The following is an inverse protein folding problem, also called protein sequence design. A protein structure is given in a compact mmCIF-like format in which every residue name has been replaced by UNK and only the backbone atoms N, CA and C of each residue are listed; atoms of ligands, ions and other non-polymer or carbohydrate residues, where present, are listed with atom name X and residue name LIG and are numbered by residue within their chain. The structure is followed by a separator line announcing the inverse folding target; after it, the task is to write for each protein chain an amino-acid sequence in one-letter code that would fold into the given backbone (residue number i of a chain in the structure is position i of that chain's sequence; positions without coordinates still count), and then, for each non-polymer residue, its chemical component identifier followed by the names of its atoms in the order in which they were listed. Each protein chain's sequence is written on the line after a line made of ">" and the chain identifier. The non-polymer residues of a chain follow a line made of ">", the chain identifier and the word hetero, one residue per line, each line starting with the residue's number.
data_IF_749830922576
#
_entry.id   IF_749830922576
#
_cell.length_a   1.000
_cell.length_b   1.000
_cell.length_c   1.000
_cell.angle_alpha   90.00
_cell.angle_beta   90.00
_cell.angle_gamma   90.00
#
_symmetry.space_group_name_H-M   'P 1'
#
loop_
_entity.id
_entity.type
_entity.pdbx_description
1 polymer ?
#
# COMPACT_ATOMS: atom_id res chain seq x y z
N UNK A 1 2.96 -7.45 7.19
CA UNK A 1 3.89 -6.70 7.59
C UNK A 1 3.37 -5.31 6.14
N UNK A 2 3.46 -4.39 5.96
CA UNK A 2 2.99 -3.47 4.85
C UNK A 2 3.43 -2.18 4.32
N UNK A 3 3.72 -2.43 3.02
CA UNK A 3 4.71 -1.05 2.60
C UNK A 3 3.72 -0.51 1.61
N UNK A 4 4.27 1.24 1.01
CA UNK A 4 3.51 2.07 0.85
C UNK A 4 4.42 2.14 -0.16
N UNK A 5 4.09 2.31 -1.59
CA UNK A 5 4.93 3.10 -3.09
C UNK A 5 4.05 4.29 -3.37
N UNK A 6 4.38 4.68 -3.85
CA UNK A 6 3.78 6.04 -4.45
C UNK A 6 4.60 6.86 -5.78
N UNK A 7 4.29 6.89 -6.96
CA UNK A 7 4.36 7.09 -7.89
C UNK A 7 4.10 8.45 -8.58
N UNK A 8 4.25 9.94 -8.66
CA UNK A 8 3.60 10.96 -9.22
C UNK A 8 3.51 10.60 -10.62
N UNK A 9 2.22 10.75 -11.99
CA UNK A 9 2.52 10.23 -13.21
C UNK A 9 2.87 11.69 -13.44
N UNK A 10 2.88 12.62 -12.97
CA UNK A 10 3.14 14.14 -13.89
C UNK A 10 4.51 14.08 -14.62
N UNK A 11 5.43 13.58 -13.88
CA UNK A 11 7.07 13.50 -14.12
C UNK A 11 8.02 12.41 -13.68
N UNK A 12 8.82 12.01 -14.82
CA UNK A 12 8.92 10.30 -14.61
C UNK A 12 9.87 10.07 -13.31
N UNK A 13 10.20 11.16 -12.44
CA UNK A 13 11.48 10.86 -11.41
C UNK A 13 11.45 10.89 -10.09
N UNK A 14 10.31 11.19 -9.32
CA UNK A 14 10.12 10.95 -7.68
C UNK A 14 9.07 9.69 -7.76
N UNK A 15 10.19 8.67 -6.88
CA UNK A 15 9.53 7.38 -6.50
C UNK A 15 9.73 8.01 -4.93
N UNK A 16 8.85 8.11 -4.33
CA UNK A 16 8.30 7.72 -2.42
C UNK A 16 8.33 6.25 -2.24
N UNK A 17 8.79 5.89 -1.43
CA UNK A 17 8.78 4.88 -0.85
C UNK A 17 8.81 4.15 1.13
N UNK A 18 7.65 4.17 1.30
CA UNK A 18 7.36 4.69 2.63
C UNK A 18 6.95 3.28 3.50
N UNK A 19 7.58 2.52 4.37
CA UNK A 19 6.94 1.66 5.05
C UNK A 19 6.22 2.11 6.25
N UNK A 20 4.64 1.79 6.01
CA UNK A 20 4.05 1.52 7.26
C UNK A 20 4.49 0.55 8.20
N UNK A 21 5.34 0.79 9.30
CA UNK A 21 5.17 -0.03 10.24
C UNK A 21 4.45 -0.11 11.23
N UNK A 22 3.33 -0.54 10.88
CA UNK A 22 2.18 -1.58 11.82
C UNK A 22 3.13 -2.83 12.33
N UNK A 23 4.01 -2.23 13.23
CA UNK A 23 4.14 -3.30 14.39
C UNK A 23 2.70 -3.17 14.73
N UNK A 24 2.39 -4.58 14.51
CA UNK A 24 1.02 -5.42 15.25
C UNK A 24 0.99 -5.00 16.56
N UNK A 25 0.18 -3.99 16.64
CA UNK A 25 -0.64 -4.23 18.64
C UNK A 25 -1.74 -5.30 18.60
N UNK A 26 -0.48 -6.85 18.63
CA UNK A 26 -1.15 -7.51 19.21
C UNK A 26 -0.84 -7.79 20.87
N UNK A 27 -1.66 -7.87 21.20
CA UNK A 27 -1.18 -8.13 23.07
C UNK A 27 -0.95 -9.23 23.65
N UNK A 28 -0.28 -10.03 22.69
CA UNK A 28 0.14 -11.38 23.48
C UNK A 28 1.18 -12.09 22.59
N UNK A 29 2.48 -11.32 22.86
CA UNK A 29 3.60 -12.11 23.03
C UNK A 29 4.48 -11.12 23.92
N UNK A 30 4.52 -11.61 25.09
CA UNK A 30 5.23 -11.27 25.92
C UNK A 30 6.93 -11.48 25.61
N UNK A 31 8.12 -10.86 25.77
CA UNK A 31 9.32 -11.49 25.17
C UNK A 31 9.90 -12.14 26.36
N UNK A 32 10.02 -13.55 25.96
CA UNK A 32 10.71 -14.61 26.74
C UNK A 32 12.33 -14.00 25.90
N UNK A 33 12.82 -14.19 27.64
CA UNK A 33 14.30 -14.05 27.56
C UNK A 33 14.99 -12.91 27.72
N UNK A 34 15.45 -12.16 28.71
CA UNK A 34 16.49 -11.85 29.23
C UNK A 34 17.74 -11.22 28.68
N UNK A 35 17.95 -9.97 29.38
CA UNK A 35 19.09 -8.83 28.64
C UNK A 35 18.67 -8.45 27.83
N UNK A 36 18.60 -7.39 27.72
CA UNK A 36 19.14 -5.78 27.39
C UNK A 36 17.96 -5.11 27.78
N UNK A 37 18.74 -3.71 28.96
CA UNK A 37 18.73 -2.43 29.67
C UNK A 37 18.79 -1.82 28.59
N UNK A 38 17.57 -1.78 27.52
CA UNK A 38 17.24 -1.09 26.36
C UNK A 38 16.24 0.04 27.66
N UNK A 39 17.05 1.49 27.05
CA UNK A 39 16.05 2.52 27.50
C UNK A 39 15.03 3.01 25.95
N UNK A 40 13.89 3.22 26.83
CA UNK A 40 12.43 3.27 26.48
C UNK A 40 12.35 4.88 25.29
N UNK A 41 13.91 5.08 25.13
CA UNK A 41 14.07 6.11 24.20
C UNK A 41 14.19 5.90 22.89
N UNK A 42 13.37 5.18 22.01
CA UNK A 42 13.23 4.96 20.50
C UNK A 42 14.30 4.08 20.23
N UNK A 43 13.54 3.17 19.84
CA UNK A 43 14.04 2.07 18.62
C UNK A 43 14.19 2.93 17.72
N UNK A 44 15.56 2.65 16.90
CA UNK A 44 15.31 3.38 15.68
C UNK A 44 14.57 2.80 14.46
N UNK A 45 14.12 3.96 13.36
CA UNK A 45 13.18 3.94 12.65
C UNK A 45 13.96 2.41 11.57
N UNK A 46 13.63 1.28 11.50
CA UNK A 46 14.87 0.30 10.62
C UNK A 46 13.98 0.61 9.21
N UNK A 47 14.96 0.74 8.58
CA UNK A 47 14.32 0.44 6.98
C UNK A 47 14.27 -0.58 6.25
N UNK A 48 13.42 -1.18 5.27
CA UNK A 48 13.38 -2.41 5.17
C UNK A 48 13.11 -2.77 3.57
N UNK A 49 13.95 -3.99 3.39
CA UNK A 49 14.40 -4.20 2.12
C UNK A 49 13.15 -4.89 1.16
N UNK A 50 12.96 -4.88 0.46
CA UNK A 50 11.81 -5.87 -0.14
C UNK A 50 12.05 -5.73 -2.00
N UNK A 51 12.26 -7.03 -2.51
CA UNK A 51 12.33 -7.51 -3.45
C UNK A 51 13.95 -5.88 -4.17
N UNK A 52 14.84 -5.87 -3.43
CA UNK A 52 16.25 -5.17 -3.77
C UNK A 52 15.95 -3.84 -3.36
N UNK A 53 14.51 -3.35 -3.23
CA UNK A 53 14.13 -1.69 -2.62
C UNK A 53 14.25 -1.35 -1.60
N UNK A 54 14.92 -0.60 -1.03
CA UNK A 54 14.85 0.66 0.58
C UNK A 54 13.42 0.86 0.52
N UNK A 55 12.48 0.66 1.23
CA UNK A 55 11.37 1.25 2.23
C UNK A 55 11.78 1.97 3.39
N UNK A 56 11.94 3.68 3.79
CA UNK A 56 12.19 3.83 4.75
C UNK A 56 11.36 3.89 5.63
N UNK A 57 11.19 4.09 7.05
CA UNK A 57 10.07 4.35 7.78
C UNK A 57 9.61 5.48 7.67
N UNK A 58 8.37 5.69 7.76
CA UNK A 58 7.85 7.44 7.50
C UNK A 58 6.66 6.81 7.86
N UNK A 59 6.05 8.15 8.95
CA UNK A 59 4.62 7.91 9.45
C UNK A 59 3.59 8.24 8.44
N UNK A 60 2.78 7.38 8.22
CA UNK A 60 1.84 7.20 7.30
C UNK A 60 0.82 5.81 7.81
N UNK A 61 -0.99 6.05 8.04
CA UNK A 61 -2.20 5.23 8.16
C UNK A 61 -2.65 5.25 7.31
N UNK A 62 -3.23 4.17 7.00
CA UNK A 62 -4.16 3.91 5.86
C UNK A 62 -5.66 3.36 6.65
N UNK A 63 -6.44 3.62 6.39
CA UNK A 63 -7.80 3.16 6.79
C UNK A 63 -8.49 3.08 5.39
N UNK A 64 -9.44 2.13 5.83
CA UNK A 64 -10.65 1.88 4.85
C UNK A 64 -10.48 1.09 3.98
N UNK A 65 -9.68 0.45 3.37
CA UNK A 65 -8.60 -0.82 2.99
C UNK A 65 -9.46 -2.06 2.47
N UNK A 66 -10.64 -2.44 3.40
CA UNK A 66 -11.59 -3.54 3.19
C UNK A 66 -12.40 -3.60 2.19
N UNK A 67 -12.59 -4.60 1.33
CA UNK A 67 -13.19 -4.85 0.53
C UNK A 67 -14.81 -4.87 0.87
N UNK A 68 -15.51 -4.03 0.55
CA UNK A 68 -16.84 -4.31 1.42
C UNK A 68 -17.49 -5.78 0.47
N UNK A 69 -18.31 -7.09 1.51
CA UNK A 69 -18.37 -7.89 0.52
C UNK A 69 -19.78 -7.08 -0.30
N UNK A 70 -20.33 -6.27 -0.23
CA UNK A 70 -21.70 -5.70 -0.50
C UNK A 70 -21.55 -5.12 -2.02
N UNK A 71 -20.46 -4.58 -2.51
CA UNK A 71 -19.85 -4.05 -3.98
C UNK A 71 -19.83 -2.61 -3.81
N UNK A 72 -19.61 -2.28 -2.75
CA UNK A 72 -19.01 -0.76 -3.29
C UNK A 72 -17.90 -0.45 -2.79
N UNK A 73 -17.15 0.03 -4.00
CA UNK A 73 -16.01 0.69 -3.91
C UNK A 73 -15.25 1.08 -2.93
N UNK A 74 -13.88 0.51 -2.12
CA UNK A 74 -13.21 0.94 -1.19
C UNK A 74 -13.10 1.99 -1.60
N UNK A 75 -12.99 3.36 -1.01
CA UNK A 75 -12.50 4.86 -0.94
C UNK A 75 -11.27 4.41 0.13
N UNK A 76 -10.34 4.14 0.13
CA UNK A 76 -9.36 4.32 1.58
C UNK A 76 -9.04 5.91 2.11
N UNK A 77 -9.12 5.77 3.20
CA UNK A 77 -8.30 7.30 3.51
C UNK A 77 -6.89 6.97 3.56
N UNK A 78 -5.71 8.17 3.08
CA UNK A 78 -4.16 7.39 2.97
C UNK A 78 -3.77 9.19 4.17
N UNK A 79 -4.05 8.88 5.33
CA UNK A 79 -2.69 9.48 5.72
C UNK A 79 -1.36 9.81 6.06
N UNK A 80 -0.78 10.70 6.06
CA UNK A 80 1.05 10.35 5.80
C UNK A 80 1.25 11.93 6.60
N UNK A 81 2.28 11.51 7.45
CA UNK A 81 3.29 13.08 8.17
C UNK A 81 3.92 13.48 7.62
N UNK A 82 4.06 15.02 7.74
CA UNK A 82 4.37 16.38 7.42
C UNK A 82 5.73 16.74 7.82
N UNK A 83 6.29 15.63 7.47
CA UNK A 83 7.70 16.26 8.57
C UNK A 83 8.83 17.20 7.56
N UNK A 84 8.72 18.09 8.48
CA UNK A 84 9.38 19.29 7.41
C UNK A 84 8.68 20.17 6.06
N UNK A 85 7.14 19.58 6.19
CA UNK A 85 6.50 20.57 4.99
C UNK A 85 6.53 19.61 3.82
N UNK A 86 7.42 17.93 3.95
CA UNK A 86 7.91 17.88 2.76
C UNK A 86 6.57 17.55 1.96
N UNK A 87 5.57 16.82 2.44
CA UNK A 87 4.35 16.78 1.69
C UNK A 87 3.48 17.89 1.02
N UNK A 88 4.00 18.51 2.11
CA UNK A 88 2.93 19.88 1.39
C UNK A 88 3.61 20.98 0.34
N UNK A 89 4.75 20.78 -0.01
CA UNK A 89 5.74 20.81 -1.08
C UNK A 89 5.77 20.29 -2.24
N UNK A 90 5.09 18.83 -2.05
CA UNK A 90 5.21 18.22 -3.30
C UNK A 90 3.77 18.15 -4.03
N UNK A 91 2.68 18.32 -2.95
CA UNK A 91 1.47 19.21 -3.34
C UNK A 91 1.31 20.23 -4.18
N UNK A 92 2.40 21.20 -3.44
CA UNK A 92 2.31 22.51 -4.43
C UNK A 92 3.23 22.27 -5.88
N UNK A 93 3.83 20.90 -5.82
CA UNK A 93 4.65 20.89 -7.25
C UNK A 93 3.87 19.94 -7.93
N UNK A 94 3.30 19.32 -8.08
CA UNK A 94 2.48 18.21 -8.32
C UNK A 94 1.06 17.93 -8.28
N UNK A 95 0.01 19.50 -8.01
CA UNK A 95 -1.24 19.53 -8.49
C UNK A 95 -1.80 18.59 -7.40
N UNK A 96 -1.61 18.59 -6.12
CA UNK A 96 -2.13 17.59 -5.06
C UNK A 96 -1.57 16.58 -5.06
N UNK A 97 -0.88 16.12 -5.94
CA UNK A 97 -0.37 14.14 -6.56
C UNK A 97 -1.47 13.57 -7.16
N UNK A 98 -2.73 14.49 -7.83
CA UNK A 98 -3.99 14.01 -8.16
C UNK A 98 -3.85 12.96 -9.28
N UNK A 99 -4.43 11.97 -9.15
CA UNK A 99 -4.04 10.82 -9.98
C UNK A 99 -2.40 9.74 -9.86
N UNK A 100 -1.59 10.30 -8.79
CA UNK A 100 -0.88 9.51 -8.76
C UNK A 100 -0.78 8.24 -8.00
N UNK A 101 -0.42 7.45 -8.03
CA UNK A 101 -0.64 5.55 -7.86
C UNK A 101 0.19 5.22 -7.20
N UNK A 102 -1.08 4.78 -6.08
CA UNK A 102 -0.45 4.60 -4.67
C UNK A 102 -0.90 2.79 -5.03
N UNK A 103 0.65 2.25 -4.19
CA UNK A 103 1.01 1.15 -4.53
C UNK A 103 0.80 0.49 -2.84
N UNK A 104 -0.35 -0.38 -2.37
CA UNK A 104 0.51 -1.18 -1.35
C UNK A 104 0.30 -2.77 -0.92
N UNK A 105 1.85 -3.06 -0.72
CA UNK A 105 2.53 -4.44 -0.49
C UNK A 105 1.90 -4.77 0.82
N UNK A 106 1.32 -5.64 1.01
CA UNK A 106 0.94 -7.01 2.05
C UNK A 106 1.77 -8.01 2.12
N UNK A 107 2.68 -8.15 2.94
CA UNK A 107 3.57 -9.01 2.70
C UNK A 107 3.81 -9.70 4.54
N UNK A 108 4.10 -10.78 4.60
CA UNK A 108 4.74 -11.66 5.76
C UNK A 108 6.34 -11.32 6.31
N UNK A 109 6.81 -10.91 7.37
CA UNK A 109 7.62 -10.84 7.58
C UNK A 109 8.75 -11.80 7.67
N UNK A 110 8.40 -12.84 7.58
CA UNK A 110 8.99 -14.18 6.83
C UNK A 110 9.47 -14.08 5.88
N UNK A 111 9.15 -13.84 4.58
CA UNK A 111 9.18 -13.56 3.77
C UNK A 111 9.95 -12.78 2.48
N UNK A 112 10.28 -11.33 4.17
CA UNK A 112 11.22 -10.73 3.85
C UNK A 112 12.85 -10.65 3.00
N UNK A 113 13.23 -10.08 2.37
CA UNK A 113 14.56 -10.07 1.83
C UNK A 113 15.99 -10.52 3.13
N UNK A 114 16.74 -11.12 2.90
CA UNK A 114 17.61 -11.78 3.92
C UNK A 114 18.70 -10.68 4.27
N UNK A 115 18.57 -8.85 3.89
CA UNK A 115 19.06 -8.20 4.15
C UNK A 115 18.95 -7.81 5.16
N UNK A 116 17.41 -8.01 5.45
CA UNK A 116 16.85 -7.32 6.94
C UNK A 116 17.21 -7.96 8.01
N UNK A 117 17.35 -9.15 8.02
CA UNK A 117 18.37 -9.98 9.00
C UNK A 117 19.40 -10.17 9.18
N UNK A 118 20.13 -10.07 10.34
CA UNK A 118 21.55 -10.38 10.65
C UNK A 118 22.12 -11.61 10.31
N UNK A 119 21.23 -12.85 10.70
CA UNK A 119 21.46 -14.35 10.30
C UNK A 119 20.99 -14.76 8.67
N UNK A 120 20.30 -13.46 7.74
CA UNK A 120 20.05 -14.06 6.47
C UNK A 120 18.61 -14.71 6.76
N UNK A 121 17.87 -14.81 5.59
CA UNK A 121 16.42 -15.51 5.38
C UNK A 121 16.76 -16.81 4.56
N UNK A 122 16.42 -17.93 4.62
CA UNK A 122 16.30 -18.48 3.58
C UNK A 122 14.55 -18.82 3.26
N UNK A 123 14.38 -18.53 4.44
CA UNK A 123 12.79 -18.04 3.37
C UNK A 123 11.69 -17.15 2.30
N UNK A 124 13.00 -16.21 2.51
CA UNK A 124 12.86 -14.82 1.15
C UNK A 124 11.98 -15.39 0.01
N UNK A 125 10.76 -15.21 0.46
CA UNK A 125 10.22 -15.32 -1.54
C UNK A 125 9.55 -13.62 -1.76
N UNK A 126 9.95 -13.39 -3.05
CA UNK A 126 9.63 -12.13 -3.56
C UNK A 126 8.09 -12.47 -4.16
N UNK A 127 7.74 -13.16 -4.34
CA UNK A 127 6.21 -13.83 -4.61
C UNK A 127 5.33 -13.67 -3.45
N UNK A 128 5.21 -13.90 -2.70
CA UNK A 128 4.69 -13.93 -1.30
C UNK A 128 4.11 -12.23 -1.03
N UNK A 129 3.24 -11.93 -1.98
CA UNK A 129 2.60 -10.41 -2.03
C UNK A 129 1.33 -10.29 -2.11
N UNK A 130 0.66 -9.78 -1.28
CA UNK A 130 -0.55 -8.98 -2.06
C UNK A 130 -0.32 -7.57 -2.16
N UNK A 131 -0.47 -6.89 -3.56
CA UNK A 131 -0.69 -5.92 -3.85
C UNK A 131 -1.75 -5.15 -4.57
N UNK A 132 -2.17 -3.79 -4.02
CA UNK A 132 -3.17 -3.14 -4.02
C UNK A 132 -3.03 -1.94 -4.88
N UNK A 133 -3.17 -1.68 -5.67
CA UNK A 133 -3.38 -0.52 -6.65
C UNK A 133 -4.58 0.72 -6.23
N UNK A 134 -3.99 1.57 -5.82
CA UNK A 134 -4.85 2.86 -6.06
C UNK A 134 -4.20 3.84 -6.21
N UNK A 135 -4.92 5.20 -6.30
CA UNK A 135 -4.81 6.55 -7.15
C UNK A 135 -5.43 7.55 -5.79
N UNK A 136 -4.60 8.37 -6.05
CA UNK A 136 -4.76 9.72 -5.12
C UNK A 136 -6.14 10.52 -5.96
N UNK A 137 -7.23 10.55 -5.50
CA UNK A 137 -8.48 10.80 -5.64
C UNK A 137 -8.58 12.39 -5.18
N UNK A 138 -8.73 12.91 -4.11
CA UNK A 138 -8.31 14.24 -4.00
C UNK A 138 -7.72 14.39 -2.17
N UNK A 139 -7.18 15.75 -2.22
CA UNK A 139 -6.56 15.59 -0.61
C UNK A 139 -7.68 16.17 0.02
N UNK A 140 -7.97 15.73 1.08
CA UNK A 140 -8.82 15.80 2.26
C UNK A 140 -8.96 16.89 3.27
N UNK A 141 -7.41 16.88 3.43
CA UNK A 141 -6.99 17.93 4.73
C UNK A 141 -5.30 17.74 4.31
N UNK A 142 -4.87 19.25 4.98
CA UNK A 142 -3.52 19.39 4.79
C UNK A 142 -3.60 20.38 6.41
N UNK A 143 -2.06 19.61 6.92
CA UNK A 143 -1.30 20.37 8.57
C UNK A 143 -0.10 20.34 8.58
N UNK A 144 0.39 21.02 9.05
CA UNK A 144 1.45 21.09 9.51
C UNK A 144 2.79 19.84 10.08
N UNK A 145 1.32 18.56 10.43
CA UNK A 145 1.81 17.65 10.96
C UNK A 145 1.61 16.43 9.67
N UNK A 146 0.25 16.60 9.30
CA UNK A 146 -0.25 15.51 8.43
C UNK A 146 -0.69 15.86 7.38
N UNK A 147 -0.53 15.27 6.34
CA UNK A 147 -1.67 15.02 4.81
C UNK A 147 -2.50 13.83 4.68
N UNK A 148 -3.79 14.05 4.54
CA UNK A 148 -5.01 13.34 4.40
C UNK A 148 -5.36 13.19 2.92
N UNK A 149 -5.17 11.90 2.28
CA UNK A 149 -5.73 11.77 1.10
C UNK A 149 -7.07 10.78 0.77
N UNK A 150 -7.90 11.32 0.20
CA UNK A 150 -8.47 9.97 -0.18
C UNK A 150 -8.31 9.05 -1.57
N UNK A 151 -8.17 8.03 -1.84
CA UNK A 151 -7.75 7.20 -2.57
C UNK A 151 -8.95 6.27 -3.06
N UNK A 152 -8.80 6.05 -4.77
CA UNK A 152 -9.57 5.32 -5.58
C UNK A 152 -9.12 4.28 -5.90
N UNK A 153 -9.85 3.57 -6.30
CA UNK A 153 -9.78 2.28 -7.08
C UNK A 153 -9.64 2.66 -8.36
N UNK A 154 -8.55 2.37 -9.23
CA UNK A 154 -8.42 2.28 -10.84
C UNK A 154 -10.12 2.23 -11.50
N UNK A 155 -10.82 1.42 -11.01
CA UNK A 155 -12.22 0.28 -11.61
C UNK A 155 -13.29 2.38 -11.55
N UNK A 156 -12.98 2.75 -9.98
CA UNK A 156 -14.22 4.04 -9.78
C UNK A 156 -13.56 4.85 -10.66
N UNK A 157 -12.36 5.77 -11.27
CA UNK A 157 -11.54 6.44 -11.60
C UNK A 157 -12.54 6.49 -13.28
N UNK A 158 -12.48 5.37 -13.75
CA UNK A 158 -12.52 5.56 -15.20
C UNK A 158 -13.79 5.63 -15.94
N UNK A 159 -14.77 5.52 -14.84
CA UNK A 159 -16.21 6.08 -15.45
C UNK A 159 -16.64 4.49 -16.68
N UNK A 160 -15.47 3.62 -17.01
CA UNK A 160 -15.73 2.82 -17.79
C UNK A 160 -16.60 1.33 -17.17
N UNK A 161 -17.73 1.54 -17.81
CA UNK A 161 -18.27 0.01 -18.13
C UNK A 161 -17.58 -1.03 -18.19
N UNK A 162 -17.25 -1.79 -17.26
CA UNK A 162 -16.39 -2.81 -17.05
C UNK A 162 -17.22 -3.91 -18.10
N UNK A 163 -17.12 -4.40 -19.73
CA UNK A 163 -18.26 -4.65 -20.69
C UNK A 163 -18.56 -5.76 -19.55
N UNK A 164 -19.80 -6.08 -18.84
CA UNK A 164 -20.08 -6.89 -17.92
C UNK A 164 -20.86 -8.12 -19.15
N UNK A 165 -19.93 -9.07 -19.33
CA UNK A 165 -20.60 -9.93 -19.56
C UNK A 165 -21.72 -10.63 -18.95
N UNK A 166 -23.09 -10.42 -19.65
CA UNK A 166 -24.46 -10.99 -18.76
C UNK A 166 -23.72 -12.35 -17.82
N UNK A 167 -24.15 -11.97 -16.79
CA UNK A 167 -24.42 -13.25 -15.59
C UNK A 167 -25.98 -13.98 -15.66
N UNK A 168 -25.58 -15.07 -16.83
CA UNK A 168 -26.43 -15.93 -17.17
C UNK A 168 -26.50 -17.06 -16.26
N UNK A 169 -27.24 -17.91 -15.52
CA UNK A 169 -27.48 -18.90 -14.84
C UNK A 169 -26.43 -20.74 -15.33
N UNK A 170 -25.99 -20.13 -16.43
CA UNK A 170 -25.05 -21.26 -17.34
C UNK A 170 -23.65 -21.33 -17.48
N UNK A 171 -23.26 -22.07 -16.70
CA UNK A 171 -21.62 -21.83 -16.90
C UNK A 171 -20.70 -22.09 -18.05
N UNK A 172 -19.87 -20.92 -17.96
CA UNK A 172 -19.37 -20.29 -19.31
C UNK A 172 -18.74 -21.83 -19.64
N UNK A 173 -18.01 -22.72 -19.11
CA UNK A 173 -17.36 -23.97 -19.66
C UNK A 173 -18.22 -25.25 -20.48
N UNK A 174 -19.55 -24.94 -19.84
CA UNK A 174 -20.59 -25.57 -20.59
C UNK A 174 -21.59 -25.15 -21.60
N UNK A 175 -21.45 -24.10 -21.67
CA UNK A 175 -21.93 -23.43 -22.78
C UNK A 175 -21.07 -23.90 -24.25
N UNK A 176 -20.99 -24.63 -24.72
CA UNK A 176 -20.26 -24.62 -26.20
C UNK A 176 -20.54 -23.65 -27.17
N UNK A 177 -19.36 -22.61 -27.20
CA UNK A 177 -18.92 -21.77 -27.84
C UNK A 177 -19.74 -21.71 -29.39
N UNK A 178 -21.07 -21.29 -29.81
CA UNK A 178 -21.14 -21.28 -31.48
C UNK A 178 -20.32 -20.29 -31.66
N UNK A 179 -18.99 -20.72 -32.02
CA UNK A 179 -18.33 -19.76 -33.12
C UNK A 179 -19.11 -19.26 -33.99
N UNK A 180 -18.89 -17.75 -34.15
CA UNK A 180 -19.33 -16.96 -34.85
C UNK A 180 -19.12 -17.21 -36.56
N UNK A 181 -20.28 -17.59 -37.09
CA UNK A 181 -20.24 -18.19 -38.28
C UNK A 181 -20.63 -16.35 -39.26
N UNK A 182 -19.46 -16.29 -39.89
CA UNK A 182 -19.32 -14.79 -40.84
C UNK A 182 -20.40 -14.30 -40.98
#
# INVERSE_FOLDING_TARGET
>A
MRFVSWRSMARRLVWMRFCISTAITSPILQPKSSQLTATWDKLPAKSIWWQGREYKAWPCVIEGIESSTTGSDAQPTLRVGNIDGKISALCLHYDDLALARVIIHDTQKQYLDAKNFPDGNASADPTQEKRRLFFIDVKHYEDDEKVEFTLSSPFALQGMMIPTRQLHAICTWCTPQSIPQR
#
